data_IF_894439064961
#
_entry.id   IF_894439064961
#
_cell.length_a   1.000
_cell.length_b   1.000
_cell.length_c   1.000
_cell.angle_alpha   90.00
_cell.angle_beta   90.00
_cell.angle_gamma   90.00
#
_symmetry.space_group_name_H-M   'P 1'
#
loop_
_entity.id
_entity.type
_entity.pdbx_description
1 polymer ?
#
# COMPACT_ATOMS: atom_id res chain seq x y z
N UNK A 1 -20.25 -2.76 54.95
CA UNK A 1 -19.47 -2.63 53.89
C UNK A 1 -18.96 -3.35 53.25
N UNK A 2 -19.40 -3.63 51.93
CA UNK A 2 -18.87 -4.42 51.04
C UNK A 2 -17.48 -4.08 50.33
N UNK A 3 -16.82 -5.11 50.87
CA UNK A 3 -15.36 -4.39 50.38
C UNK A 3 -14.89 -4.88 48.85
N UNK A 4 -15.25 -4.15 48.11
CA UNK A 4 -14.95 -3.34 46.75
C UNK A 4 -13.71 -4.66 46.76
N UNK A 5 -13.58 -5.46 46.04
CA UNK A 5 -12.30 -6.61 45.39
C UNK A 5 -11.87 -5.30 44.98
N UNK A 6 -10.20 -4.95 45.47
CA UNK A 6 -9.23 -4.04 44.19
C UNK A 6 -8.47 -5.01 43.58
N UNK A 7 -8.68 -4.84 42.27
CA UNK A 7 -8.16 -5.66 41.39
C UNK A 7 -6.51 -5.11 40.85
N UNK A 8 -5.52 -5.82 40.52
CA UNK A 8 -4.37 -5.84 40.46
C UNK A 8 -4.03 -4.10 39.64
N UNK A 9 -4.95 -3.95 38.45
CA UNK A 9 -4.46 -2.88 37.51
C UNK A 9 -5.17 -1.04 38.36
N UNK A 10 -5.83 -1.59 39.26
CA UNK A 10 -6.75 -0.28 39.75
C UNK A 10 -6.56 0.92 39.79
N UNK A 11 -5.16 0.68 40.44
CA UNK A 11 -4.26 2.15 40.96
C UNK A 11 -3.70 2.76 39.95
N UNK A 12 -3.14 2.02 39.01
CA UNK A 12 -2.56 2.60 37.57
C UNK A 12 -3.09 3.03 36.80
N UNK A 13 -4.39 2.02 36.48
CA UNK A 13 -5.64 2.38 35.61
C UNK A 13 -6.32 3.77 36.20
N UNK A 14 -6.77 4.09 37.21
CA UNK A 14 -6.93 5.45 38.17
C UNK A 14 -6.44 6.65 37.47
N UNK A 15 -4.86 6.67 36.83
CA UNK A 15 -4.57 8.03 36.83
C UNK A 15 -4.41 7.89 34.91
N UNK A 16 -4.94 7.05 34.35
CA UNK A 16 -5.21 6.53 33.03
C UNK A 16 -6.25 7.29 32.18
N UNK A 17 -5.94 7.70 31.47
CA UNK A 17 -6.93 8.87 29.94
C UNK A 17 -6.72 7.99 29.10
N UNK A 18 -7.71 8.28 28.03
CA UNK A 18 -7.57 7.30 26.01
C UNK A 18 -7.21 9.25 25.51
N UNK A 19 -6.31 9.24 24.77
CA UNK A 19 -5.86 9.89 23.80
C UNK A 19 -6.23 10.00 22.11
N UNK A 20 -6.42 11.12 21.68
CA UNK A 20 -6.17 10.40 20.09
C UNK A 20 -5.72 11.46 19.50
N UNK A 21 -4.63 11.23 18.88
CA UNK A 21 -3.96 12.32 18.04
C UNK A 21 -3.82 12.58 16.80
N UNK A 22 -4.38 13.57 16.03
CA UNK A 22 -4.07 13.45 14.54
C UNK A 22 -2.56 14.17 13.76
N UNK A 23 -2.44 14.97 14.94
CA UNK A 23 -0.99 15.71 14.90
C UNK A 23 -0.69 15.79 16.10
N UNK A 24 1.06 15.58 16.36
CA UNK A 24 1.64 15.43 17.33
C UNK A 24 2.42 16.86 17.55
N UNK A 25 1.93 17.85 19.21
CA UNK A 25 3.00 18.58 19.59
C UNK A 25 4.50 18.56 20.35
N UNK A 26 5.02 19.07 20.75
CA UNK A 26 6.78 18.46 20.74
C UNK A 26 6.50 17.79 22.08
N UNK A 27 5.55 18.12 22.70
CA UNK A 27 5.37 17.49 23.97
C UNK A 27 4.91 15.85 23.88
N UNK A 28 4.24 15.56 23.38
CA UNK A 28 3.16 14.15 22.91
C UNK A 28 4.46 13.69 22.05
N UNK A 29 4.93 14.36 21.25
CA UNK A 29 6.40 13.56 19.89
C UNK A 29 7.38 13.08 21.18
N UNK A 30 7.70 14.19 22.24
CA UNK A 30 8.75 13.55 23.53
C UNK A 30 8.03 12.16 24.20
N UNK A 31 7.05 12.49 24.55
CA UNK A 31 6.46 10.99 25.16
C UNK A 31 6.04 9.66 24.04
N UNK A 32 6.27 10.11 22.93
CA UNK A 32 5.49 8.67 21.77
C UNK A 32 7.25 8.32 21.63
N UNK A 33 7.99 9.32 21.35
CA UNK A 33 9.60 8.37 21.11
C UNK A 33 10.21 8.03 22.51
N UNK A 34 9.61 8.14 23.95
CA UNK A 34 10.24 7.44 24.86
C UNK A 34 9.08 6.01 25.35
N UNK A 35 8.33 6.53 25.02
CA UNK A 35 7.89 4.95 24.78
C UNK A 35 7.99 3.98 23.91
N UNK A 36 8.58 4.28 22.77
CA UNK A 36 8.97 3.53 21.81
C UNK A 36 10.03 2.47 22.06
N UNK A 37 11.08 3.19 22.54
CA UNK A 37 12.53 3.60 23.08
C UNK A 37 11.90 1.88 24.58
N UNK A 38 11.10 2.28 25.33
CA UNK A 38 11.07 1.52 26.34
C UNK A 38 10.50 0.24 25.82
N UNK A 39 9.55 0.51 24.41
CA UNK A 39 8.95 -0.66 24.08
C UNK A 39 10.12 -1.85 23.27
N UNK A 40 10.93 -0.76 22.88
CA UNK A 40 12.21 -1.54 21.92
C UNK A 40 12.56 -1.41 20.19
N UNK A 41 11.32 -0.64 20.65
CA UNK A 41 11.27 -0.38 18.77
C UNK A 41 10.96 1.05 18.07
N UNK A 42 12.50 2.07 18.90
CA UNK A 42 12.38 3.26 18.31
C UNK A 42 12.05 3.64 17.15
N UNK A 43 12.51 2.63 15.94
CA UNK A 43 12.54 3.24 14.72
C UNK A 43 10.36 3.41 14.20
N UNK A 44 9.77 2.14 15.33
CA UNK A 44 8.52 2.94 14.83
C UNK A 44 7.66 3.89 14.58
N UNK A 45 8.30 5.33 15.64
CA UNK A 45 8.29 6.68 15.18
C UNK A 45 8.45 7.06 13.98
N UNK A 46 9.88 6.64 13.95
CA UNK A 46 10.20 7.54 12.59
C UNK A 46 10.27 6.86 11.39
N UNK A 47 9.76 5.82 10.97
CA UNK A 47 9.60 4.96 9.93
C UNK A 47 8.19 5.00 9.87
N UNK A 48 7.72 4.57 10.52
CA UNK A 48 5.72 4.35 10.15
C UNK A 48 4.82 5.41 10.99
N UNK A 49 5.38 6.23 12.05
CA UNK A 49 4.33 7.07 12.97
C UNK A 49 4.21 8.02 12.55
N UNK A 50 5.64 8.89 12.43
CA UNK A 50 5.32 9.82 11.58
C UNK A 50 5.62 10.44 10.26
N UNK A 51 5.89 9.43 9.09
CA UNK A 51 5.44 9.07 8.17
C UNK A 51 4.35 9.29 8.19
N UNK A 52 3.25 8.49 8.38
CA UNK A 52 1.59 8.04 8.02
C UNK A 52 0.68 9.28 8.63
N UNK A 53 1.30 10.14 10.02
CA UNK A 53 0.82 10.83 10.27
C UNK A 53 0.38 11.92 9.16
N UNK A 54 2.08 12.35 8.85
CA UNK A 54 2.06 13.67 8.00
C UNK A 54 1.75 13.27 6.75
N UNK A 55 0.64 12.24 6.24
CA UNK A 55 0.11 12.10 5.11
C UNK A 55 -1.16 12.34 5.21
N UNK A 56 -2.07 12.43 6.43
CA UNK A 56 -3.62 12.07 6.94
C UNK A 56 -4.06 10.98 6.76
N UNK A 57 -3.49 9.92 7.01
CA UNK A 57 -3.86 9.09 6.50
C UNK A 57 -3.91 7.84 7.88
N UNK A 58 -3.89 8.25 9.07
CA UNK A 58 -3.45 7.73 10.51
C UNK A 58 -3.88 8.40 11.42
N UNK A 59 -4.35 8.06 12.88
CA UNK A 59 -4.82 8.42 13.73
C UNK A 59 -4.09 7.67 14.79
N UNK A 60 -3.62 8.39 15.63
CA UNK A 60 -3.11 7.49 16.90
C UNK A 60 -3.67 7.54 17.99
N UNK A 61 -4.13 6.69 18.77
CA UNK A 61 -4.95 6.44 20.19
C UNK A 61 -3.97 5.92 21.25
N UNK A 62 -3.93 6.67 22.12
CA UNK A 62 -2.83 6.39 23.33
C UNK A 62 -3.53 6.30 24.76
N UNK A 63 -2.84 5.24 25.57
CA UNK A 63 -3.24 5.32 26.72
C UNK A 63 -2.11 6.50 27.63
N UNK A 64 -2.72 7.61 28.46
CA UNK A 64 -1.65 8.38 28.80
C UNK A 64 -1.97 8.74 30.10
N UNK A 65 -0.84 9.15 30.75
CA UNK A 65 -0.66 8.77 32.56
C UNK A 65 0.21 10.18 32.52
N UNK A 66 -0.92 11.03 33.47
CA UNK A 66 -0.17 12.27 33.46
C UNK A 66 0.88 12.56 34.78
N UNK A 67 2.01 12.41 35.14
CA UNK A 67 2.80 12.70 36.85
C UNK A 67 1.75 13.51 37.76
N UNK A 68 1.14 13.11 38.78
CA UNK A 68 0.60 13.50 39.37
C UNK A 68 0.97 14.81 40.13
N UNK A 69 2.37 15.33 40.14
CA UNK A 69 2.64 16.62 40.42
C UNK A 69 4.10 16.79 40.31
N UNK A 70 4.63 17.84 39.28
CA UNK A 70 3.99 18.90 38.63
C UNK A 70 3.64 17.91 36.97
N UNK A 71 2.36 18.69 36.74
CA UNK A 71 1.72 17.58 35.73
C UNK A 71 2.44 18.81 34.34
N UNK A 72 3.39 19.49 34.49
CA UNK A 72 3.92 19.31 33.34
C UNK A 72 5.53 20.05 32.82
N UNK A 73 6.02 19.92 31.59
CA UNK A 73 7.78 19.92 31.68
C UNK A 73 7.67 18.21 30.76
N UNK A 74 9.22 18.40 30.20
CA UNK A 74 9.39 17.01 29.76
C UNK A 74 9.01 15.80 30.37
N UNK A 75 8.73 14.66 30.15
CA UNK A 75 8.32 13.69 30.66
C UNK A 75 7.11 13.62 32.07
N UNK A 76 6.47 14.83 31.90
CA UNK A 76 5.01 15.11 32.37
C UNK A 76 4.02 13.92 32.23
N UNK A 77 4.12 13.71 30.53
CA UNK A 77 3.39 12.52 30.06
C UNK A 77 3.52 11.24 29.88
N UNK A 78 2.90 10.33 30.26
CA UNK A 78 3.51 9.34 29.95
C UNK A 78 2.93 8.48 28.60
N UNK A 79 2.94 8.13 27.57
CA UNK A 79 2.32 6.92 26.78
C UNK A 79 2.51 5.78 27.29
N UNK A 80 1.99 4.68 27.60
CA UNK A 80 1.69 3.70 28.08
C UNK A 80 1.09 2.53 27.38
N UNK A 81 0.38 3.02 26.28
CA UNK A 81 -0.87 2.13 25.69
C UNK A 81 -0.92 2.76 24.16
N UNK A 82 -0.74 2.27 23.05
CA UNK A 82 -0.37 3.01 21.43
C UNK A 82 -0.96 1.64 20.91
N UNK A 83 -2.12 2.68 19.90
CA UNK A 83 -3.05 2.19 18.76
C UNK A 83 -2.82 2.97 17.85
N UNK A 84 -2.88 2.39 16.45
CA UNK A 84 -2.34 3.16 15.35
C UNK A 84 -3.54 2.88 14.23
N UNK A 85 -4.21 3.40 13.49
CA UNK A 85 -5.54 3.57 12.72
C UNK A 85 -4.81 4.08 11.20
N UNK A 86 -4.91 3.17 10.27
CA UNK A 86 -4.59 3.73 8.85
C UNK A 86 -5.57 3.59 7.80
N UNK A 87 -5.81 4.28 6.73
CA UNK A 87 -6.83 4.32 5.92
C UNK A 87 -6.06 3.58 5.04
N UNK A 88 -6.77 3.00 4.73
CA UNK A 88 -6.80 1.85 3.85
C UNK A 88 -7.03 1.71 1.61
N UNK A 89 -8.46 1.80 1.98
CA UNK A 89 -9.31 2.54 0.85
C UNK A 89 -10.44 3.00 1.50
N UNK A 90 -11.40 3.57 0.73
CA UNK A 90 -12.80 4.21 1.34
C UNK A 90 -13.09 3.55 2.56
N UNK A 91 -13.36 4.34 3.34
CA UNK A 91 -13.84 3.51 4.51
C UNK A 91 -13.69 1.84 5.08
N UNK A 92 -12.46 2.02 4.77
CA UNK A 92 -11.67 0.61 5.10
C UNK A 92 -10.79 0.82 5.57
N UNK A 93 -10.15 0.23 7.13
CA UNK A 93 -8.98 0.98 7.60
C UNK A 93 -7.94 -0.57 8.64
N UNK A 94 -6.89 -0.48 8.46
CA UNK A 94 -5.98 -1.15 9.07
C UNK A 94 -5.66 -0.65 10.71
N UNK A 95 -5.96 -1.51 11.78
CA UNK A 95 -5.58 -1.43 12.98
C UNK A 95 -4.72 -1.93 13.36
N UNK A 96 -3.58 -1.48 14.70
CA UNK A 96 -2.30 -1.67 14.64
C UNK A 96 -2.92 -3.14 15.79
N UNK A 97 -1.68 -3.98 16.49
CA UNK A 97 -1.86 -4.07 17.90
C UNK A 97 -2.02 -2.76 18.47
N UNK A 98 -2.45 -3.37 19.50
CA UNK A 98 -2.40 -2.06 21.25
C UNK A 98 -1.00 -2.35 21.17
N UNK A 99 -0.12 -1.92 21.15
CA UNK A 99 1.13 -1.54 21.12
C UNK A 99 1.46 -1.03 22.95
N UNK A 100 1.72 -2.22 23.97
CA UNK A 100 2.10 -1.91 25.34
C UNK A 100 3.22 -2.07 26.44
N UNK A 101 3.47 -1.49 26.82
CA UNK A 101 4.88 -1.57 27.75
C UNK A 101 4.80 -3.09 28.22
N UNK A 102 5.87 -3.10 28.56
CA UNK A 102 6.38 -4.80 29.27
C UNK A 102 5.07 -5.08 30.52
N UNK A 103 5.05 -4.05 31.43
CA UNK A 103 4.34 -4.16 32.84
C UNK A 103 2.81 -4.11 32.74
N UNK A 104 2.67 -3.63 31.09
CA UNK A 104 1.05 -3.23 31.49
C UNK A 104 0.27 -4.05 30.27
N UNK A 105 1.21 -5.68 29.46
CA UNK A 105 0.98 -6.24 28.92
C UNK A 105 -0.27 -7.17 28.78
N UNK A 106 -0.24 -7.23 29.96
CA UNK A 106 -1.31 -8.27 30.84
C UNK A 106 -2.97 -7.47 31.39
N UNK A 107 -2.92 -5.44 31.06
CA UNK A 107 -3.79 -4.68 31.64
C UNK A 107 -4.55 -4.40 30.82
N UNK A 108 -5.71 -5.97 30.58
CA UNK A 108 -6.57 -6.05 29.50
C UNK A 108 -7.74 -4.96 29.36
N UNK A 109 -8.32 -4.35 30.75
CA UNK A 109 -8.45 -2.95 30.47
C UNK A 109 -8.37 -1.95 29.94
N UNK A 110 -7.28 -1.50 30.23
CA UNK A 110 -6.09 -0.82 29.23
C UNK A 110 -6.36 -1.02 27.85
N UNK A 111 -5.88 -1.99 27.62
CA UNK A 111 -5.59 -2.25 26.29
C UNK A 111 -7.40 -2.35 25.09
N UNK A 112 -8.30 -2.46 26.11
CA UNK A 112 -9.38 -2.78 25.35
C UNK A 112 -10.29 -1.56 25.49
N UNK A 113 -9.22 -0.94 25.85
CA UNK A 113 -9.64 0.70 26.53
C UNK A 113 -9.37 1.72 25.04
N UNK A 114 -8.03 1.93 25.03
CA UNK A 114 -7.50 2.00 23.57
C UNK A 114 -7.97 1.36 22.43
N UNK A 115 -8.24 0.18 22.21
CA UNK A 115 -8.59 -0.28 21.14
C UNK A 115 -10.35 -0.07 20.71
N UNK A 116 -11.19 -0.21 22.37
CA UNK A 116 -12.51 0.76 22.03
C UNK A 116 -12.73 1.62 21.39
N UNK A 117 -11.67 3.00 21.64
CA UNK A 117 -11.69 4.34 21.62
C UNK A 117 -11.43 4.29 19.78
N UNK A 118 -10.41 3.80 19.46
CA UNK A 118 -9.63 3.44 18.14
C UNK A 118 -10.95 2.64 17.21
N UNK A 119 -11.96 1.97 17.34
CA UNK A 119 -12.96 1.31 17.13
C UNK A 119 -14.28 1.98 16.84
N UNK A 120 -14.69 3.16 18.02
CA UNK A 120 -15.65 4.19 18.04
C UNK A 120 -15.38 5.48 16.86
N UNK A 121 -14.15 5.58 16.82
CA UNK A 121 -13.86 6.65 15.95
C UNK A 121 -13.96 6.24 14.73
N UNK A 122 -13.63 5.44 14.20
CA UNK A 122 -13.76 4.16 12.89
C UNK A 122 -15.44 4.23 12.87
N UNK A 123 -16.25 3.35 13.69
CA UNK A 123 -17.57 3.77 13.99
C UNK A 123 -18.27 4.47 13.11
N UNK A 124 -17.75 6.08 13.86
CA UNK A 124 -18.74 7.17 13.02
C UNK A 124 -18.74 7.45 11.77
N UNK A 125 -17.36 6.87 10.67
CA UNK A 125 -17.80 6.45 9.29
C UNK A 125 -18.89 5.61 8.75
N UNK A 126 -19.84 5.95 8.10
CA UNK A 126 -20.71 5.02 7.83
C UNK A 126 -19.75 3.22 6.54
N UNK A 127 -20.07 2.30 7.28
CA UNK A 127 -19.74 0.90 6.64
C UNK A 127 -18.47 1.06 6.82
N UNK A 128 -18.08 1.71 7.96
CA UNK A 128 -16.55 1.78 7.99
C UNK A 128 -16.39 0.15 8.62
N UNK A 129 -14.98 -0.48 7.61
CA UNK A 129 -14.33 -1.46 8.16
C UNK A 129 -13.36 -1.93 8.76
N UNK A 130 -12.97 -2.88 9.26
CA UNK A 130 -11.35 -3.00 9.85
C UNK A 130 -10.82 -4.51 9.12
N UNK A 131 -9.50 -4.10 8.71
CA UNK A 131 -8.85 -5.56 8.04
C UNK A 131 -7.44 -5.35 8.98
N UNK A 132 -7.33 -6.85 8.90
CA UNK A 132 -6.09 -7.67 9.03
C UNK A 132 -5.19 -8.52 8.17
N UNK A 133 -3.71 -8.92 7.79
CA UNK A 133 -3.50 -9.79 7.35
C UNK A 133 -3.08 -10.99 8.18
N UNK A 134 -3.70 -11.90 8.24
CA UNK A 134 -3.26 -13.60 8.40
C UNK A 134 -2.42 -14.65 7.73
N UNK A 135 -1.37 -14.90 7.57
CA UNK A 135 -0.55 -16.41 7.90
C UNK A 135 -1.62 -17.12 7.12
N UNK A 136 -1.88 -17.85 6.09
CA UNK A 136 -2.07 -18.74 5.49
C UNK A 136 -2.54 -20.30 6.12
N UNK A 137 -1.60 -20.03 7.03
CA UNK A 137 -1.46 -21.42 8.31
C UNK A 137 -1.42 -21.55 9.63
N UNK A 138 -1.48 -19.84 10.04
CA UNK A 138 -1.55 -19.37 11.64
C UNK A 138 -3.20 -20.02 11.66
N UNK A 139 -3.06 -21.32 12.91
CA UNK A 139 -4.13 -21.49 13.18
C UNK A 139 -4.88 -20.68 14.47
N UNK A 140 -3.63 -19.73 14.99
CA UNK A 140 -4.58 -19.15 16.32
C UNK A 140 -5.15 -17.84 16.20
N UNK A 141 -4.83 -17.16 14.60
CA UNK A 141 -4.56 -16.41 14.41
C UNK A 141 -5.94 -16.40 13.46
N UNK A 142 -6.34 -17.34 12.55
CA UNK A 142 -7.59 -17.66 11.87
C UNK A 142 -8.39 -17.91 13.18
N UNK A 143 -8.82 -18.66 14.19
CA UNK A 143 -9.54 -18.52 15.46
C UNK A 143 -10.26 -17.46 15.75
N UNK A 144 -8.88 -16.35 16.18
CA UNK A 144 -9.29 -15.48 17.15
C UNK A 144 -10.14 -14.63 15.97
N UNK A 145 -9.31 -13.91 14.82
CA UNK A 145 -9.74 -13.04 13.92
C UNK A 145 -11.46 -13.63 13.76
N UNK A 146 -11.76 -15.01 13.02
CA UNK A 146 -13.29 -15.12 13.32
C UNK A 146 -13.94 -15.03 14.57
N UNK A 147 -13.43 -15.14 15.66
CA UNK A 147 -14.37 -14.99 16.99
C UNK A 147 -14.25 -13.63 17.15
N UNK A 148 -13.99 -12.85 16.63
CA UNK A 148 -14.05 -11.35 16.81
C UNK A 148 -14.97 -10.63 15.47
N UNK A 149 -15.24 -11.45 15.11
CA UNK A 149 -16.38 -11.44 14.07
C UNK A 149 -16.34 -11.49 12.54
N UNK A 150 -14.47 -11.33 12.13
CA UNK A 150 -13.85 -10.82 10.87
C UNK A 150 -14.00 -12.34 9.81
N UNK A 151 -13.98 -12.12 8.74
CA UNK A 151 -14.14 -12.60 7.77
C UNK A 151 -12.68 -13.10 6.49
N UNK A 152 -12.32 -13.85 6.90
CA UNK A 152 -10.99 -14.34 5.61
C UNK A 152 -11.59 -14.19 4.26
N UNK A 153 -10.93 -12.82 3.57
CA UNK A 153 -11.38 -13.19 2.14
C UNK A 153 -10.40 -14.13 0.94
N UNK A 154 -10.75 -14.16 -0.04
CA UNK A 154 -10.13 -14.56 -0.90
C UNK A 154 -8.85 -13.56 -1.20
N UNK A 155 -8.75 -12.35 -0.85
CA UNK A 155 -7.58 -11.56 -1.08
C UNK A 155 -6.18 -11.93 -0.33
N UNK A 156 -5.38 -12.14 -1.49
CA UNK A 156 -3.70 -13.03 -1.05
C UNK A 156 -2.70 -11.63 -0.89
N UNK A 157 -2.29 -11.57 -0.06
CA UNK A 157 -0.92 -10.87 0.18
C UNK A 157 0.57 -11.82 0.10
N UNK A 158 1.59 -11.72 -0.51
CA UNK A 158 2.71 -12.51 -0.47
C UNK A 158 3.68 -11.81 -0.64
N UNK A 159 4.35 -11.89 0.67
CA UNK A 159 6.12 -11.38 1.15
C UNK A 159 6.86 -13.21 0.69
N UNK A 160 8.07 -12.29 0.91
CA UNK A 160 9.18 -13.30 0.20
C UNK A 160 9.22 -14.41 1.79
N UNK A 161 8.62 -14.31 2.85
CA UNK A 161 8.29 -15.22 3.78
C UNK A 161 7.25 -16.04 3.83
N UNK A 162 6.27 -15.26 3.39
CA UNK A 162 4.78 -16.43 3.71
C UNK A 162 3.73 -15.57 2.33
N UNK A 163 2.46 -16.49 2.83
CA UNK A 163 1.19 -16.10 2.04
C UNK A 163 0.09 -15.66 3.23
N UNK A 164 -0.42 -14.24 2.83
CA UNK A 164 -1.05 -13.89 4.26
C UNK A 164 -2.81 -13.71 3.20
N UNK A 165 -3.80 -13.84 3.96
CA UNK A 165 -4.81 -13.58 3.48
C UNK A 165 -5.40 -12.77 4.38
N UNK A 166 -6.51 -12.02 3.83
CA UNK A 166 -7.21 -10.49 4.46
C UNK A 166 -8.41 -11.33 5.42
N UNK A 167 -8.51 -10.32 6.93
CA UNK A 167 -9.58 -10.71 7.28
C UNK A 167 -9.85 -9.52 7.63
N UNK A 168 -11.74 -9.24 6.83
CA UNK A 168 -12.10 -8.28 7.28
C UNK A 168 -13.72 -8.09 8.05
N UNK A 169 -14.04 -6.99 8.87
CA UNK A 169 -15.44 -6.77 9.83
C UNK A 169 -15.85 -5.48 9.53
N UNK A 170 -16.86 -5.56 9.57
CA UNK A 170 -17.82 -3.92 9.54
C UNK A 170 -17.71 -3.85 11.35
N UNK A 171 -16.70 -2.19 11.68
CA UNK A 171 -16.24 -1.90 12.98
C UNK A 171 -17.05 -2.30 14.27
N UNK A 172 -18.62 -2.43 13.89
CA UNK A 172 -19.62 -2.11 14.84
C UNK A 172 -19.38 -3.96 15.18
N UNK A 173 -19.51 -4.83 14.39
CA UNK A 173 -19.76 -6.38 14.50
C UNK A 173 -18.31 -6.63 15.20
N UNK A 174 -17.01 -5.80 15.45
CA UNK A 174 -15.99 -6.27 16.24
C UNK A 174 -15.89 -5.78 17.29
N UNK A 175 -16.93 -4.39 17.52
CA UNK A 175 -17.24 -3.54 19.19
C UNK A 175 -18.27 -5.00 19.56
N UNK A 176 -18.95 -5.20 19.07
CA UNK A 176 -20.10 -6.33 19.45
C UNK A 176 -19.69 -7.87 19.79
N UNK A 177 -18.93 -8.04 19.01
CA UNK A 177 -17.76 -9.64 19.05
C UNK A 177 -16.96 -9.35 20.50
N UNK A 178 -16.25 -8.86 20.31
CA UNK A 178 -15.60 -8.44 21.50
C UNK A 178 -15.96 -8.13 22.95
N UNK A 179 -17.71 -7.49 23.09
CA UNK A 179 -18.21 -6.96 23.97
C UNK A 179 -17.50 -5.74 24.40
N UNK A 180 -17.24 -4.71 23.28
CA UNK A 180 -17.04 -3.46 23.59
C UNK A 180 -17.90 -2.67 23.61
N UNK A 181 -18.62 -3.19 22.70
CA UNK A 181 -20.55 -1.87 22.41
C UNK A 181 -20.65 -0.80 23.75
N UNK A 182 -21.19 -2.24 24.99
CA UNK A 182 -21.98 -1.38 26.17
C UNK A 182 -20.72 -0.78 27.30
N UNK A 183 -20.03 -1.50 27.65
CA UNK A 183 -18.80 -0.57 28.55
C UNK A 183 -18.17 0.42 28.03
N UNK A 184 -18.60 1.61 29.35
CA UNK A 184 -17.52 2.39 29.11
C UNK A 184 -15.98 2.49 29.56
N UNK A 185 -15.31 3.86 28.66
CA UNK A 185 -14.01 3.67 29.04
C UNK A 185 -13.63 3.07 30.56
N UNK A 186 -14.21 4.20 31.68
CA UNK A 186 -13.69 3.76 32.79
C UNK A 186 -14.43 2.13 33.06
N UNK A 187 -15.63 1.84 32.94
CA UNK A 187 -15.53 0.39 33.49
C UNK A 187 -14.39 -0.93 32.90
N UNK A 188 -14.29 -0.56 31.72
CA UNK A 188 -13.01 -1.31 31.13
C UNK A 188 -11.99 -1.27 31.85
N UNK A 189 -11.49 -0.15 31.89
CA UNK A 189 -9.99 0.77 32.65
C UNK A 189 -10.25 0.22 34.21
N UNK A 190 -11.47 -0.27 34.94
CA UNK A 190 -11.90 -0.83 36.51
C UNK A 190 -11.70 -2.43 36.07
N UNK A 191 -11.87 -3.34 34.91
CA UNK A 191 -12.36 -4.74 34.79
C UNK A 191 -13.42 -4.80 35.08
N UNK A 192 -14.80 -3.79 35.03
CA UNK A 192 -15.82 -4.18 35.42
C UNK A 192 -16.68 -4.72 34.11
N UNK A 193 -17.35 -5.97 34.04
CA UNK A 193 -17.43 -6.47 33.09
C UNK A 193 -17.87 -7.81 33.20
N UNK A 194 -18.32 -8.41 32.16
CA UNK A 194 -18.61 -10.07 31.60
C UNK A 194 -17.38 -10.56 32.10
N UNK A 195 -17.43 -11.58 32.94
CA UNK A 195 -15.97 -12.61 32.72
C UNK A 195 -15.43 -13.04 30.85
N UNK A 196 -16.59 -13.54 30.46
CA UNK A 196 -16.29 -13.88 29.28
C UNK A 196 -15.58 -13.47 28.48
N UNK A 197 -16.64 -12.09 28.12
CA UNK A 197 -15.78 -10.83 27.28
C UNK A 197 -14.39 -10.52 27.62
N UNK A 198 -14.58 -10.36 28.77
CA UNK A 198 -12.38 -10.05 29.50
C UNK A 198 -11.74 -11.14 29.15
N UNK A 199 -12.32 -12.43 29.26
CA UNK A 199 -11.18 -13.65 28.46
C UNK A 199 -11.10 -13.65 27.09
N UNK A 200 -12.13 -13.24 26.15
CA UNK A 200 -12.50 -12.85 24.63
C UNK A 200 -11.49 -11.82 24.57
N UNK A 201 -11.60 -10.87 25.08
CA UNK A 201 -10.78 -9.91 24.76
C UNK A 201 -9.36 -10.21 25.16
N UNK A 202 -8.87 -10.12 25.98
CA UNK A 202 -7.60 -11.22 26.29
C UNK A 202 -7.04 -11.89 25.22
N UNK A 203 -7.69 -12.49 24.69
CA UNK A 203 -7.50 -13.96 23.59
C UNK A 203 -7.00 -12.72 22.66
N UNK A 204 -7.71 -11.94 22.27
CA UNK A 204 -7.77 -11.15 21.07
C UNK A 204 -6.26 -10.43 21.31
N UNK A 205 -5.86 -9.32 22.21
CA UNK A 205 -5.02 -8.43 22.20
C UNK A 205 -3.92 -9.67 22.26
N UNK A 206 -4.03 -10.49 22.84
CA UNK A 206 -2.54 -11.35 22.88
C UNK A 206 -2.17 -12.24 22.10
N UNK A 207 -3.32 -12.66 20.86
CA UNK A 207 -2.72 -13.23 19.64
C UNK A 207 -2.53 -11.76 18.71
N UNK A 208 -3.67 -11.00 18.46
CA UNK A 208 -2.82 -10.37 17.74
C UNK A 208 -1.50 -9.13 17.83
N UNK A 209 -1.37 -9.34 18.98
CA UNK A 209 0.12 -8.52 19.82
C UNK A 209 1.26 -9.75 19.70
N UNK A 210 1.43 -10.82 19.81
CA UNK A 210 2.40 -12.41 19.64
C UNK A 210 2.73 -12.28 17.99
N UNK A 211 1.45 -12.23 17.68
CA UNK A 211 1.53 -12.54 16.41
C UNK A 211 1.87 -11.51 15.03
N UNK A 212 1.73 -10.57 15.43
CA UNK A 212 2.65 -9.37 14.62
C UNK A 212 4.06 -9.15 15.47
N UNK A 213 4.41 -9.43 16.52
CA UNK A 213 5.75 -9.41 16.85
C UNK A 213 7.03 -9.40 15.89
N UNK A 214 6.83 -10.12 15.46
CA UNK A 214 8.42 -10.21 14.58
C UNK A 214 8.90 -8.78 13.67
N UNK A 215 7.57 -8.31 13.62
CA UNK A 215 7.41 -7.14 11.94
C UNK A 215 7.39 -6.16 12.73
N UNK A 216 6.90 -6.02 13.95
CA UNK A 216 7.68 -4.28 14.30
C UNK A 216 8.34 -4.51 15.53
N UNK A 217 9.19 -5.44 15.93
CA UNK A 217 10.27 -5.22 16.53
C UNK A 217 11.94 -5.15 15.55
N UNK A 218 11.07 -5.43 13.94
CA UNK A 218 12.44 -5.16 12.92
C UNK A 218 12.94 -6.07 12.62
N UNK A 219 12.51 -7.26 12.65
CA UNK A 219 13.79 -8.48 12.15
C UNK A 219 13.02 -9.37 11.21
N UNK A 220 13.56 -8.71 9.77
CA UNK A 220 13.30 -8.82 8.72
C UNK A 220 13.78 -10.64 8.72
N UNK A 221 13.82 -11.44 9.62
CA UNK A 221 14.03 -12.76 9.24
C UNK A 221 12.99 -13.68 9.72
N UNK A 222 12.49 -12.92 10.41
CA UNK A 222 11.37 -13.99 11.13
C UNK A 222 9.78 -13.39 10.45
N UNK A 223 9.37 -14.48 10.28
CA UNK A 223 7.99 -14.75 9.99
C UNK A 223 7.18 -14.02 11.12
N UNK A 224 6.15 -13.04 10.66
CA UNK A 224 4.46 -12.69 11.23
C UNK A 224 3.64 -13.31 10.91
N UNK A 225 2.93 -13.70 12.12
CA UNK A 225 1.46 -14.55 11.71
C UNK A 225 0.42 -13.66 11.32
N UNK A 226 0.93 -12.43 11.87
CA UNK A 226 -0.03 -10.87 11.24
C UNK A 226 0.77 -10.16 11.03
N UNK A 227 0.91 -9.43 10.14
CA UNK A 227 1.43 -8.43 9.63
C UNK A 227 0.11 -7.30 9.32
N UNK A 228 0.84 -5.70 9.22
CA UNK A 228 0.33 -4.52 9.39
C UNK A 228 0.11 -4.35 7.94
N UNK A 229 -1.02 -3.71 7.75
CA UNK A 229 -1.55 -3.75 6.00
C UNK A 229 -1.15 -2.03 5.75
N UNK A 230 -0.52 -1.49 5.22
CA UNK A 230 0.00 -0.25 4.48
C UNK A 230 -1.18 -0.07 3.42
N UNK A 231 -1.42 1.38 3.31
CA UNK A 231 -2.10 2.15 1.91
C UNK A 231 -1.37 1.52 0.72
N UNK A 232 -2.43 1.13 0.14
CA UNK A 232 -2.32 -0.35 -1.19
C UNK A 232 -1.89 -1.09 -1.09
N UNK A 233 -1.98 -1.66 -0.22
CA UNK A 233 -1.56 -3.39 0.21
C UNK A 233 -2.97 -4.35 0.47
N UNK A 234 -4.25 -3.07 0.77
CA UNK A 234 -5.66 -3.73 -0.34
C UNK A 234 -6.21 -2.95 -1.55
N UNK A 235 -5.18 -2.33 -1.55
CA UNK A 235 -5.21 -2.21 -3.48
C UNK A 235 -5.67 -3.34 -4.36
N UNK A 236 -6.84 -4.27 -4.28
CA UNK A 236 -6.78 -5.47 -4.98
C UNK A 236 -6.27 -5.36 -6.09
N UNK A 237 -5.21 -6.53 -5.88
CA UNK A 237 -4.50 -6.54 -7.17
C UNK A 237 -4.47 -5.95 -8.22
N UNK A 238 -3.83 -4.57 -8.20
CA UNK A 238 -4.03 -3.27 -8.70
C UNK A 238 -4.87 -3.72 -9.92
N UNK A 239 -5.97 -3.25 -10.87
CA UNK A 239 -6.61 -3.05 -11.63
C UNK A 239 -7.84 -4.07 -11.36
N UNK A 240 -8.35 -4.43 -10.24
CA UNK A 240 -10.10 -4.55 -9.54
C UNK A 240 -9.88 -5.68 -10.09
N UNK A 241 -8.66 -7.07 -10.47
CA UNK A 241 -8.82 -8.18 -10.48
C UNK A 241 -9.64 -9.00 -9.40
N UNK A 242 -10.91 -9.70 -9.23
CA UNK A 242 -11.59 -10.15 -7.99
C UNK A 242 -10.39 -11.12 -7.19
N UNK A 243 -10.23 -11.05 -5.96
CA UNK A 243 -9.53 -11.93 -5.33
C UNK A 243 -9.78 -13.28 -5.30
N UNK A 244 -8.80 -14.26 -5.95
CA UNK A 244 -8.82 -15.53 -6.40
C UNK A 244 -8.14 -16.24 -7.36
N UNK A 245 -7.17 -15.60 -7.78
CA UNK A 245 -6.53 -16.28 -8.89
C UNK A 245 -4.99 -16.09 -8.32
N UNK A 246 -4.60 -16.85 -7.29
CA UNK A 246 -3.20 -16.62 -6.93
C UNK A 246 -2.68 -18.74 -7.86
N UNK A 247 -2.50 -18.04 -9.40
CA UNK A 247 -2.50 -19.54 -10.40
C UNK A 247 -0.85 -19.65 -10.29
N UNK A 248 -0.40 -20.46 -9.75
CA UNK A 248 0.71 -21.48 -9.94
C UNK A 248 2.30 -20.62 -9.61
N UNK A 249 2.43 -21.22 -8.97
CA UNK A 249 4.61 -21.18 -8.61
C UNK A 249 5.05 -21.79 -9.71
N UNK A 250 5.62 -21.32 -11.12
CA UNK A 250 6.37 -21.47 -11.26
C UNK A 250 8.17 -20.83 -11.05
N UNK A 251 8.66 -21.52 -10.58
CA UNK A 251 10.08 -20.86 -10.01
C UNK A 251 10.53 -19.73 -11.67
N UNK A 252 11.06 -18.49 -11.18
CA UNK A 252 11.24 -17.72 -12.39
C UNK A 252 12.54 -17.90 -12.54
N UNK A 253 13.00 -18.65 -13.64
CA UNK A 253 14.11 -18.80 -14.55
C UNK A 253 15.05 -17.63 -14.36
N UNK A 254 15.86 -17.65 -12.99
CA UNK A 254 16.50 -16.27 -12.57
C UNK A 254 16.98 -15.87 -13.96
N UNK A 255 17.11 -16.41 -14.75
CA UNK A 255 18.19 -16.02 -16.52
C UNK A 255 17.32 -15.37 -17.51
N UNK A 256 15.92 -15.23 -17.25
CA UNK A 256 14.96 -14.56 -18.06
C UNK A 256 14.91 -13.43 -17.77
N UNK A 257 15.13 -12.33 -18.66
CA UNK A 257 14.86 -10.82 -18.60
C UNK A 257 13.56 -10.67 -19.14
N UNK A 258 12.38 -10.93 -18.64
CA UNK A 258 11.23 -9.86 -18.99
C UNK A 258 10.89 -8.72 -19.68
N UNK A 259 12.09 -7.96 -19.59
CA UNK A 259 12.28 -6.20 -19.69
C UNK A 259 13.70 -6.01 -19.74
N UNK A 260 13.62 -5.28 -20.59
CA UNK A 260 15.32 -4.31 -20.92
C UNK A 260 15.45 -2.63 -20.71
N UNK A 261 15.97 -2.77 -19.43
CA UNK A 261 16.18 -1.16 -19.43
C UNK A 261 17.42 -0.88 -20.09
N UNK A 262 17.65 0.72 -20.20
CA UNK A 262 18.63 1.62 -21.44
C UNK A 262 18.44 2.48 -20.56
N UNK A 263 19.65 2.87 -19.86
CA UNK A 263 19.69 4.51 -18.79
C UNK A 263 20.12 5.49 -20.01
N UNK A 264 19.85 6.45 -19.53
CA UNK A 264 20.49 7.65 -20.41
C UNK A 264 20.19 7.96 -21.89
N UNK A 265 18.74 7.23 -22.29
CA UNK A 265 18.64 7.16 -23.54
C UNK A 265 18.98 8.63 -24.80
N UNK A 266 18.40 9.85 -24.15
CA UNK A 266 18.35 10.87 -24.39
C UNK A 266 19.66 11.79 -23.88
N UNK A 267 19.84 11.72 -23.55
CA UNK A 267 20.95 12.61 -22.02
C UNK A 267 20.15 14.18 -22.25
N UNK A 268 21.31 14.83 -22.12
CA UNK A 268 20.84 16.52 -22.48
C UNK A 268 19.61 16.72 -23.84
N UNK A 269 19.31 15.43 -24.26
CA UNK A 269 18.02 16.04 -25.48
C UNK A 269 16.87 15.94 -24.51
N UNK A 270 17.24 15.56 -23.03
CA UNK A 270 15.72 15.36 -22.33
C UNK A 270 15.09 16.54 -22.15
N UNK A 271 16.24 17.62 -21.99
CA UNK A 271 15.93 18.57 -21.37
C UNK A 271 14.78 19.26 -21.93
N UNK A 272 15.55 19.50 -23.46
CA UNK A 272 14.64 20.21 -24.56
C UNK A 272 12.94 19.68 -24.57
N UNK A 273 13.24 18.29 -24.85
CA UNK A 273 11.76 17.54 -24.88
C UNK A 273 10.66 17.86 -23.32
N UNK A 274 11.38 18.25 -22.28
CA UNK A 274 10.62 18.38 -21.03
C UNK A 274 9.94 19.68 -21.37
N UNK A 275 10.40 20.63 -21.85
CA UNK A 275 10.59 21.97 -22.29
C UNK A 275 9.27 22.01 -22.90
N UNK A 276 9.29 21.23 -24.27
CA UNK A 276 8.48 20.82 -25.08
C UNK A 276 7.25 20.42 -24.45
N UNK A 277 6.91 19.31 -23.67
CA UNK A 277 6.01 18.79 -22.46
C UNK A 277 5.23 20.12 -22.32
N UNK A 278 5.83 20.93 -21.26
CA UNK A 278 5.55 21.92 -20.21
C UNK A 278 4.33 23.03 -21.46
N UNK A 279 5.12 23.57 -22.19
CA UNK A 279 4.93 24.23 -23.56
C UNK A 279 3.28 23.91 -23.68
N UNK A 280 3.23 22.79 -24.05
CA UNK A 280 2.05 21.81 -24.85
C UNK A 280 0.98 21.47 -23.77
N UNK A 281 1.15 21.94 -22.73
CA UNK A 281 0.09 21.82 -21.49
C UNK A 281 -1.17 21.35 -21.81
N UNK A 282 -1.84 22.70 -22.55
CA UNK A 282 -2.72 23.07 -22.85
C UNK A 282 -3.39 21.74 -24.42
N UNK A 283 -2.55 21.34 -24.47
CA UNK A 283 -2.90 20.30 -25.58
C UNK A 283 -2.86 18.69 -25.39
N UNK A 284 -3.01 18.52 -23.93
CA UNK A 284 -3.01 17.34 -23.45
C UNK A 284 -4.39 17.02 -22.89
N UNK A 285 -5.25 15.72 -23.38
CA UNK A 285 -6.39 15.19 -23.48
C UNK A 285 -6.23 14.14 -22.50
N UNK A 286 -7.76 14.13 -21.82
CA UNK A 286 -7.83 12.64 -21.07
C UNK A 286 -7.50 11.18 -21.62
N UNK A 287 -6.76 10.66 -21.18
CA UNK A 287 -6.58 8.94 -21.85
C UNK A 287 -7.62 8.18 -22.04
N UNK A 288 -7.64 7.53 -23.31
CA UNK A 288 -8.80 6.54 -23.62
C UNK A 288 -8.01 5.65 -23.50
N UNK A 289 -8.98 4.48 -23.43
CA UNK A 289 -9.00 2.89 -22.94
C UNK A 289 -9.84 2.24 -24.38
N UNK A 290 -9.06 1.24 -25.19
CA UNK A 290 -10.18 0.33 -25.78
C UNK A 290 -11.03 -0.72 -24.69
N UNK A 291 -11.62 -1.42 -24.74
CA UNK A 291 -12.56 -2.22 -23.86
C UNK A 291 -12.44 -3.66 -24.73
N UNK A 292 -12.64 -4.60 -24.31
CA UNK A 292 -12.88 -5.89 -25.45
C UNK A 292 -13.69 -6.06 -25.63
N UNK A 293 -13.38 -6.11 -27.03
CA UNK A 293 -14.84 -5.88 -27.95
C UNK A 293 -15.74 -4.32 -28.51
N UNK A 294 -15.21 -3.59 -27.81
CA UNK A 294 -15.48 -2.48 -28.66
C UNK A 294 -14.53 -2.03 -29.56
N UNK A 295 -15.30 -0.84 -30.54
CA UNK A 295 -14.43 -0.43 -32.18
C UNK A 295 -13.71 0.85 -31.74
N UNK A 296 -14.14 1.35 -30.55
CA UNK A 296 -13.19 2.54 -30.13
C UNK A 296 -13.10 2.90 -29.41
N UNK A 297 -11.74 3.87 -29.08
CA UNK A 297 -11.55 4.11 -27.61
C UNK A 297 -12.24 5.08 -27.13
N UNK A 298 -12.14 5.20 -25.14
CA UNK A 298 -12.76 5.82 -24.64
C UNK A 298 -12.57 6.30 -23.22
N UNK A 299 -12.99 7.30 -22.80
CA UNK A 299 -12.09 7.97 -21.35
C UNK A 299 -13.07 7.01 -20.98
N UNK A 300 -12.67 5.78 -19.75
CA UNK A 300 -12.42 4.93 -18.37
C UNK A 300 -11.91 5.76 -17.53
N UNK A 301 -12.32 5.86 -16.26
CA UNK A 301 -11.21 6.83 -15.41
C UNK A 301 -11.56 5.48 -14.41
N UNK A 302 -12.05 4.38 -14.71
CA UNK A 302 -12.30 3.10 -13.44
C UNK A 302 -10.88 2.57 -13.75
N UNK A 303 -10.47 2.47 -15.61
CA UNK A 303 -9.39 1.74 -16.02
C UNK A 303 -8.33 2.84 -16.00
N UNK A 304 -8.32 3.83 -16.25
CA UNK A 304 -7.23 4.41 -16.56
C UNK A 304 -7.35 6.19 -16.25
N UNK A 305 -6.44 6.81 -15.89
CA UNK A 305 -6.28 8.26 -15.08
C UNK A 305 -4.74 9.21 -15.49
N UNK A 306 -5.08 9.12 -16.64
CA UNK A 306 -3.78 10.08 -17.08
C UNK A 306 -3.98 11.35 -18.34
N UNK A 307 -3.53 12.21 -18.52
CA UNK A 307 -3.32 13.39 -19.48
C UNK A 307 -2.31 12.63 -20.82
N UNK A 308 -2.99 12.74 -22.43
CA UNK A 308 -1.35 11.87 -23.23
C UNK A 308 -1.61 13.44 -24.04
N UNK A 309 -0.39 13.05 -24.62
CA UNK A 309 -0.44 14.17 -26.24
C UNK A 309 0.18 12.94 -27.33
N UNK A 310 -0.38 13.13 -28.29
CA UNK A 310 0.05 11.88 -29.53
C UNK A 310 1.23 12.58 -30.43
N UNK A 311 0.91 13.69 -30.25
CA UNK A 311 2.19 14.86 -31.06
C UNK A 311 3.55 15.36 -29.83
N UNK A 312 4.66 14.51 -30.50
CA UNK A 312 6.00 14.42 -30.58
C UNK A 312 6.71 15.69 -30.71
N UNK A 313 6.02 15.64 -32.00
CA UNK A 313 6.73 17.62 -32.35
C UNK A 313 8.11 17.30 -32.90
N UNK A 314 8.92 18.13 -32.38
CA UNK A 314 10.40 17.78 -33.25
C UNK A 314 10.99 16.77 -32.55
N UNK A 315 10.58 16.00 -31.46
CA UNK A 315 11.15 14.92 -30.57
C UNK A 315 10.31 13.74 -31.08
N UNK A 316 9.59 13.54 -32.35
CA UNK A 316 9.86 12.53 -32.58
C UNK A 316 10.17 11.60 -33.27
N UNK A 317 11.31 12.15 -33.79
CA UNK A 317 12.46 10.91 -34.74
C UNK A 317 13.60 11.47 -34.08
N UNK A 318 13.46 12.07 -33.32
CA UNK A 318 15.00 11.96 -32.30
C UNK A 318 14.75 11.19 -31.33
N UNK A 319 13.95 10.80 -30.78
CA UNK A 319 13.38 9.54 -29.74
C UNK A 319 12.94 8.31 -31.02
N UNK A 320 12.55 8.07 -31.71
CA UNK A 320 12.37 6.76 -32.53
C UNK A 320 13.90 6.14 -33.06
N UNK A 321 15.01 7.40 -33.64
CA UNK A 321 16.24 7.12 -33.79
C UNK A 321 17.02 6.55 -32.52
N UNK A 322 16.73 6.95 -31.27
CA UNK A 322 17.15 6.52 -30.08
C UNK A 322 16.81 4.71 -29.80
N UNK A 323 15.49 5.28 -29.91
CA UNK A 323 14.72 3.85 -29.48
C UNK A 323 14.96 2.22 -30.46
N UNK A 324 15.46 3.08 -31.50
CA UNK A 324 15.79 1.64 -32.49
C UNK A 324 17.07 1.00 -32.75
N UNK A 325 17.50 1.70 -32.22
CA UNK A 325 19.68 1.91 -31.85
C UNK A 325 19.73 0.63 -30.91
N UNK A 326 18.67 0.79 -30.06
CA UNK A 326 18.54 -0.31 -28.97
C UNK A 326 17.91 -1.57 -28.89
N UNK A 327 16.73 -1.71 -30.08
CA UNK A 327 15.77 -2.58 -30.08
C UNK A 327 16.56 -4.03 -30.47
N UNK A 328 17.56 -4.39 -31.51
CA UNK A 328 17.83 -5.78 -31.82
C UNK A 328 18.84 -6.33 -30.90
N UNK A 329 19.81 -5.28 -29.81
CA UNK A 329 20.61 -5.55 -28.39
C UNK A 329 19.53 -6.38 -26.99
N UNK A 330 17.93 -5.32 -27.44
CA UNK A 330 17.03 -5.17 -26.21
C UNK A 330 16.44 -6.72 -26.95
N UNK A 331 16.06 -7.31 -27.81
CA UNK A 331 15.77 -8.56 -28.57
C UNK A 331 16.46 -9.72 -28.14
N UNK A 332 17.62 -9.05 -27.83
CA UNK A 332 18.46 -10.61 -27.85
C UNK A 332 18.11 -10.77 -26.46
N UNK A 333 19.10 -9.74 -25.68
CA UNK A 333 18.61 -9.85 -24.01
C UNK A 333 16.91 -10.44 -23.65
N UNK A 334 15.89 -10.11 -24.15
CA UNK A 334 14.56 -10.71 -24.14
C UNK A 334 14.42 -12.24 -24.28
N UNK A 335 15.70 -13.09 -25.06
CA UNK A 335 15.46 -14.16 -25.58
C UNK A 335 14.44 -14.33 -26.74
N UNK A 336 14.27 -13.24 -27.60
CA UNK A 336 13.11 -13.11 -28.42
C UNK A 336 13.85 -12.88 -30.10
N UNK A 337 12.67 -13.96 -30.71
CA UNK A 337 13.50 -13.50 -32.66
C UNK A 337 12.97 -12.28 -33.01
N UNK A 338 13.77 -11.98 -33.68
CA UNK A 338 14.01 -10.98 -34.63
C UNK A 338 12.54 -10.96 -35.06
N UNK A 339 11.69 -9.71 -35.85
CA UNK A 339 10.47 -9.54 -36.55
C UNK A 339 10.44 -8.60 -37.93
N UNK A 340 9.94 -8.33 -38.88
CA UNK A 340 9.80 -7.57 -39.64
C UNK A 340 9.08 -6.25 -39.00
N UNK A 341 10.00 -5.33 -38.90
CA UNK A 341 9.38 -4.41 -38.24
C UNK A 341 8.17 -3.11 -39.33
N UNK A 342 7.19 -3.20 -38.49
CA UNK A 342 6.33 -2.35 -38.96
C UNK A 342 6.37 -0.87 -38.39
N UNK A 343 5.19 -0.03 -38.02
CA UNK A 343 5.19 1.57 -37.82
C UNK A 343 5.67 1.27 -36.31
N UNK A 344 6.23 2.17 -35.64
CA UNK A 344 6.10 3.19 -34.39
C UNK A 344 5.05 3.96 -33.92
N UNK A 345 4.61 3.05 -32.91
CA UNK A 345 2.96 4.32 -32.12
C UNK A 345 4.17 4.94 -31.50
N UNK A 346 3.66 6.28 -30.92
CA UNK A 346 4.19 7.12 -29.55
C UNK A 346 2.96 8.33 -29.40
N UNK A 347 2.93 8.05 -27.60
CA UNK A 347 2.14 8.83 -27.48
C UNK A 347 2.85 9.48 -25.93
N UNK A 348 2.78 10.66 -25.85
CA UNK A 348 3.46 11.48 -24.72
C UNK A 348 2.19 11.27 -23.29
N UNK A 349 2.61 10.63 -21.97
CA UNK A 349 1.46 10.63 -21.11
C UNK A 349 2.22 11.63 -19.69
N UNK A 350 1.23 12.23 -18.91
CA UNK A 350 1.43 12.48 -18.28
C UNK A 350 0.62 12.30 -17.01
N UNK A 351 1.21 12.46 -16.09
CA UNK A 351 0.66 11.37 -14.61
C UNK A 351 0.60 12.21 -13.49
N UNK A 352 -0.68 13.00 -12.99
CA UNK A 352 -0.88 13.46 -12.27
C UNK A 352 -0.93 12.99 -10.74
N UNK A 353 -1.18 13.58 -9.80
CA UNK A 353 -1.76 13.30 -8.45
C UNK A 353 -2.90 11.92 -8.24
N UNK A 354 -2.84 11.19 -8.04
CA UNK A 354 -3.72 9.94 -7.94
C UNK A 354 -4.28 9.20 -9.20
N UNK A 355 -3.30 9.53 -10.32
CA UNK A 355 -2.90 8.95 -11.33
C UNK A 355 -2.81 7.58 -11.56
N UNK A 356 -3.10 6.47 -12.28
CA UNK A 356 -2.96 5.04 -12.59
C UNK A 356 -3.19 4.30 -13.74
N UNK A 357 -2.75 3.63 -13.93
CA UNK A 357 -3.20 2.75 -15.14
C UNK A 357 -3.93 1.16 -14.85
N UNK A 358 -4.57 0.27 -14.76
CA UNK A 358 -4.90 -0.95 -14.19
C UNK A 358 -4.32 -1.63 -15.09
N UNK A 359 -4.02 -3.16 -14.50
CA UNK A 359 -3.28 -4.39 -15.36
C UNK A 359 -3.87 -4.44 -16.26
N UNK A 360 -3.37 -4.44 -17.90
CA UNK A 360 -3.77 -4.85 -18.81
C UNK A 360 -2.51 -5.35 -19.65
N UNK A 361 -2.46 -5.84 -21.28
CA UNK A 361 -1.74 -6.04 -21.81
C UNK A 361 -1.93 -5.36 -23.34
N UNK A 362 -0.92 -4.67 -23.26
CA UNK A 362 -1.06 -3.55 -24.87
C UNK A 362 -1.16 -4.25 -25.96
N UNK A 363 -1.18 -6.03 -26.55
CA UNK A 363 -1.63 -6.26 -27.51
C UNK A 363 -2.68 -8.01 -27.14
N UNK A 364 -3.28 -8.33 -27.57
CA UNK A 364 -4.21 -9.29 -27.92
C UNK A 364 -3.86 -10.45 -29.28
N UNK A 365 -4.00 -11.43 -29.05
CA UNK A 365 -3.88 -12.55 -30.49
C UNK A 365 -4.00 -11.76 -32.26
N UNK A 366 -4.75 -10.83 -32.03
CA UNK A 366 -4.81 -9.60 -33.50
C UNK A 366 -4.15 -8.43 -33.90
N UNK A 367 -3.63 -8.19 -32.81
CA UNK A 367 -2.45 -6.97 -32.75
C UNK A 367 -1.25 -7.67 -33.61
N UNK A 368 -0.76 -5.94 -33.78
CA UNK A 368 0.67 -6.36 -34.79
C UNK A 368 1.47 -5.66 -33.58
N UNK A 369 1.27 -5.49 -32.47
CA UNK A 369 2.36 -4.94 -31.38
C UNK A 369 2.87 -5.86 -30.82
N UNK A 370 4.04 -5.77 -30.80
CA UNK A 370 5.26 -6.96 -30.58
C UNK A 370 5.75 -6.48 -29.58
N UNK A 371 6.89 -5.39 -29.31
CA UNK A 371 7.36 -4.64 -28.43
C UNK A 371 6.60 -3.46 -27.46
N UNK A 372 6.34 -3.38 -26.59
CA UNK A 372 6.39 -1.92 -25.56
C UNK A 372 6.80 -0.92 -25.16
N UNK A 373 6.99 -0.10 -25.22
CA UNK A 373 8.41 0.56 -24.63
C UNK A 373 7.44 1.91 -23.35
N UNK A 374 8.34 2.35 -22.49
CA UNK A 374 8.39 3.28 -21.66
C UNK A 374 9.30 4.21 -21.16
N UNK A 375 9.57 5.43 -21.89
CA UNK A 375 10.72 6.50 -21.23
C UNK A 375 10.63 7.39 -20.32
N UNK A 376 10.91 7.14 -19.24
CA UNK A 376 10.71 8.46 -18.26
C UNK A 376 11.44 9.24 -18.10
N UNK A 377 10.79 10.75 -18.03
CA UNK A 377 11.22 11.95 -18.38
C UNK A 377 10.54 12.40 -17.06
N UNK A 378 11.27 13.61 -16.66
CA UNK A 378 10.66 14.52 -15.51
C UNK A 378 11.49 15.67 -14.89
N UNK A 379 10.82 16.58 -14.20
CA UNK A 379 11.51 18.05 -13.51
C UNK A 379 12.64 17.70 -12.46
N UNK A 380 13.40 17.82 -12.31
CA UNK A 380 14.71 18.13 -11.27
C UNK A 380 14.50 18.91 -10.34
N UNK A 381 14.48 18.51 -9.24
CA UNK A 381 14.27 17.48 -8.44
C UNK A 381 13.01 16.94 -8.49
N UNK A 382 13.30 15.69 -8.80
CA UNK A 382 11.90 14.57 -8.63
C UNK A 382 11.08 15.26 -7.43
N UNK A 383 9.50 15.55 -8.48
CA UNK A 383 8.73 16.09 -7.33
C UNK A 383 7.59 15.25 -7.45
N UNK A 384 7.58 14.00 -7.29
CA UNK A 384 6.50 12.95 -7.53
C UNK A 384 7.22 11.88 -6.77
N UNK A 385 6.10 10.90 -6.14
CA UNK A 385 6.34 9.24 -6.15
C UNK A 385 5.19 8.72 -6.19
N UNK A 386 5.65 6.97 -5.89
CA UNK A 386 4.85 6.19 -6.60
C UNK A 386 5.04 5.81 -8.27
N UNK A 387 4.12 5.45 -9.12
CA UNK A 387 3.64 5.13 -10.52
C UNK A 387 5.33 4.32 -11.05
N UNK A 388 5.39 3.32 -9.88
CA UNK A 388 5.87 2.70 -10.53
C UNK A 388 5.11 1.63 -11.66
N UNK A 389 5.73 0.88 -12.50
CA UNK A 389 5.54 0.10 -13.47
C UNK A 389 5.75 -1.55 -13.28
N UNK A 390 4.81 -2.16 -12.56
CA UNK A 390 4.78 -3.47 -12.16
C UNK A 390 4.33 -3.92 -13.69
N UNK A 391 5.16 -5.12 -14.21
CA UNK A 391 5.10 -6.08 -15.03
C UNK A 391 5.14 -7.60 -14.97
N UNK A 392 4.78 -8.38 -15.49
CA UNK A 392 3.87 -9.68 -15.54
C UNK A 392 4.54 -10.56 -16.20
N UNK A 393 5.25 -11.59 -16.47
CA UNK A 393 5.84 -12.54 -17.03
C UNK A 393 4.52 -13.36 -17.18
N UNK A 394 4.32 -13.04 -18.82
CA UNK A 394 2.77 -14.01 -19.17
C UNK A 394 3.21 -15.03 -20.17
N UNK A 395 3.08 -16.49 -19.82
CA UNK A 395 2.73 -17.93 -20.55
C UNK A 395 1.40 -18.12 -21.41
N UNK A 396 1.81 -19.09 -22.38
CA UNK A 396 0.43 -19.31 -22.66
C UNK A 396 0.14 -21.12 -22.37
N UNK A 397 -0.70 -21.13 -21.50
CA UNK A 397 -1.02 -22.75 -20.82
C UNK A 397 -2.13 -22.88 -21.21
N UNK A 398 -2.62 -24.35 -21.89
CA UNK A 398 -4.03 -24.39 -22.19
C UNK A 398 -4.54 -23.46 -23.00
N UNK A 399 -3.49 -22.71 -23.59
CA UNK A 399 -4.20 -21.77 -24.54
C UNK A 399 -5.19 -20.16 -24.24
N UNK A 400 -4.45 -20.14 -22.66
CA UNK A 400 -4.88 -19.31 -21.68
C UNK A 400 -3.85 -18.67 -21.66
N UNK A 401 -3.76 -17.12 -21.84
CA UNK A 401 -2.48 -16.28 -21.00
C UNK A 401 -2.98 -16.31 -19.64
N UNK A 402 -1.54 -16.86 -19.22
CA UNK A 402 -1.59 -16.60 -17.71
C UNK A 402 0.20 -16.14 -16.94
N UNK A 403 -0.39 -14.74 -16.13
CA UNK A 403 0.50 -14.23 -15.76
C UNK A 403 1.20 -14.90 -14.49
N UNK A 404 3.00 -14.34 -14.48
CA UNK A 404 3.47 -15.16 -13.26
C UNK A 404 2.74 -14.35 -12.01
N UNK A 405 2.90 -15.06 -10.63
CA UNK A 405 2.48 -14.62 -9.34
C UNK A 405 3.34 -13.75 -8.73
N UNK A 406 4.87 -13.82 -9.57
CA UNK A 406 6.13 -12.94 -8.46
C UNK A 406 6.20 -11.64 -9.77
N UNK A 407 5.50 -10.42 -10.08
CA UNK A 407 6.07 -8.90 -10.65
C UNK A 407 7.09 -8.53 -10.91
N UNK A 408 7.79 -8.04 -11.81
CA UNK A 408 8.84 -7.17 -11.32
C UNK A 408 8.70 -5.35 -11.48
N UNK A 409 8.93 -5.14 -10.42
CA UNK A 409 8.36 -3.49 -10.27
C UNK A 409 9.86 -2.38 -10.30
N UNK A 410 9.41 -1.53 -11.76
CA UNK A 410 10.30 -1.39 -11.94
C UNK A 410 10.07 1.01 -11.83
N UNK A 411 10.85 1.27 -11.05
CA UNK A 411 10.88 2.95 -10.61
C UNK A 411 11.16 4.09 -11.60
N UNK A 412 10.19 4.74 -11.74
CA UNK A 412 10.14 6.38 -13.03
C UNK A 412 11.60 6.54 -13.07
N UNK A 413 12.77 5.78 -13.16
CA UNK A 413 13.93 6.85 -12.75
C UNK A 413 14.17 7.48 -14.02
N UNK A 414 14.84 8.97 -14.03
CA UNK A 414 15.35 9.86 -15.03
C UNK A 414 16.03 9.28 -16.19
N UNK A 415 15.49 9.52 -17.15
CA UNK A 415 16.18 9.19 -18.58
C UNK A 415 16.45 7.44 -18.79
N UNK A 416 15.41 6.80 -18.40
CA UNK A 416 15.49 4.99 -18.52
C UNK A 416 14.08 5.32 -19.13
N UNK A 417 14.71 4.08 -20.73
CA UNK A 417 13.94 3.36 -21.47
C UNK A 417 13.59 1.86 -20.61
N UNK A 418 12.16 1.77 -20.77
CA UNK A 418 12.03 0.02 -20.57
C UNK A 418 11.83 -0.27 -22.27
N UNK A 419 11.90 -1.58 -22.41
CA UNK A 419 11.13 -2.36 -23.38
C UNK A 419 10.61 -3.73 -22.82
N UNK A 420 9.84 -4.13 -23.05
CA UNK A 420 9.26 -5.51 -22.88
C UNK A 420 7.91 -6.09 -23.58
N UNK A 421 7.95 -7.20 -23.66
CA UNK A 421 6.95 -7.60 -24.84
C UNK A 421 5.51 -7.17 -24.42
N UNK A 422 4.73 -6.74 -25.77
CA UNK A 422 3.62 -6.60 -25.43
C UNK A 422 2.27 -7.15 -25.11
N UNK A 423 2.52 -8.67 -24.74
CA UNK A 423 1.86 -9.34 -24.86
C UNK A 423 1.84 -9.80 -23.14
N UNK A 424 2.67 -8.67 -22.22
CA UNK A 424 3.21 -9.01 -20.91
C UNK A 424 1.94 -8.26 -20.18
N UNK A 425 1.18 -8.75 -18.98
CA UNK A 425 0.71 -7.89 -18.32
C UNK A 425 1.26 -6.53 -17.29
N UNK A 426 0.76 -5.85 -17.67
CA UNK A 426 1.23 -4.85 -16.55
C UNK A 426 0.50 -3.65 -16.26
N UNK A 427 1.00 -2.73 -15.20
CA UNK A 427 0.27 -1.80 -14.89
C UNK A 427 0.96 -0.61 -14.10
N UNK A 428 0.43 0.80 -13.86
CA UNK A 428 0.92 1.26 -14.00
C UNK A 428 0.45 1.84 -11.77
N UNK A 429 1.24 1.95 -11.02
CA UNK A 429 0.68 2.22 -9.24
C UNK A 429 0.51 3.93 -9.88
N UNK A 430 -0.10 3.95 -8.24
CA UNK A 430 -0.64 5.11 -8.03
C UNK A 430 0.26 6.48 -8.20
N UNK A 431 0.48 7.55 -9.08
CA UNK A 431 1.13 8.59 -8.70
C UNK A 431 0.54 9.79 -7.85
N UNK A 432 1.82 9.66 -6.73
CA UNK A 432 1.66 11.08 -5.98
C UNK A 432 2.20 12.14 -5.92
N UNK A 433 1.78 13.58 -6.46
CA UNK A 433 2.66 14.91 -6.67
C UNK A 433 1.68 15.68 -6.11
N UNK A 434 2.49 16.18 -4.90
CA UNK A 434 1.94 16.68 -3.68
C UNK A 434 1.39 18.58 -3.88
N UNK A 435 1.98 18.50 -4.83
CA UNK A 435 1.70 19.89 -5.21
C UNK A 435 0.73 20.12 -6.31
N UNK A 436 0.40 19.00 -7.01
CA UNK A 436 -0.82 19.43 -8.37
C UNK A 436 -0.42 19.92 -9.17
N UNK A 437 0.84 20.73 -9.54
CA UNK A 437 1.16 21.06 -10.46
C UNK A 437 1.58 20.12 -11.62
N UNK A 438 0.80 20.66 -12.96
CA UNK A 438 1.66 19.97 -14.09
C UNK A 438 3.24 19.62 -14.32
N UNK A 439 3.64 20.59 -14.26
CA UNK A 439 4.84 20.48 -14.08
C UNK A 439 5.80 19.30 -13.41
N UNK A 440 4.84 18.97 -12.41
CA UNK A 440 5.44 17.97 -11.48
C UNK A 440 4.95 16.53 -11.33
N UNK A 441 4.35 16.21 -13.12
CA UNK A 441 3.82 14.90 -13.47
C UNK A 441 5.03 14.14 -13.70
N UNK A 442 4.34 12.76 -13.22
CA UNK A 442 5.12 11.70 -13.77
C UNK A 442 5.33 11.56 -15.45
N UNK A 443 5.72 11.90 -16.28
CA UNK A 443 5.90 12.18 -17.55
C UNK A 443 6.70 10.95 -18.36
N UNK A 444 5.68 10.47 -19.34
CA UNK A 444 6.15 8.86 -20.03
C UNK A 444 6.45 9.45 -21.12
N UNK A 445 7.28 8.78 -22.36
CA UNK A 445 6.56 8.67 -23.84
C UNK A 445 6.58 7.11 -23.51
N UNK A 446 5.37 6.59 -23.98
CA UNK A 446 4.77 5.18 -23.90
C UNK A 446 4.34 4.91 -25.26
N UNK A 447 4.55 3.39 -25.98
CA UNK A 447 4.28 3.43 -27.56
C UNK A 447 4.76 2.08 -27.60
N UNK A 448 4.29 1.37 -28.91
CA UNK A 448 4.76 0.19 -29.50
C UNK A 448 5.24 0.01 -30.62
N UNK A 449 6.02 -1.14 -30.71
CA UNK A 449 6.54 -1.64 -32.05
C UNK A 449 6.23 -2.44 -32.79
N UNK A 450 5.38 -2.36 -33.99
CA UNK A 450 4.45 -3.06 -34.62
C UNK A 450 5.61 -4.33 -35.38
N UNK A 451 4.84 -5.57 -35.80
CA UNK A 451 5.80 -6.44 -36.86
C UNK A 451 4.54 -5.77 -38.23
N UNK A 452 5.28 -5.76 -39.40
CA UNK A 452 5.03 -5.73 -40.69
C UNK A 452 3.72 -6.56 -40.94
N UNK A 453 2.76 -5.66 -41.37
CA UNK A 453 1.67 -6.97 -41.36
C UNK A 453 1.33 -7.80 -42.55
#
# INVERSE_FOLDING_TARGET
>A
MTHRRKHFYDDTNRSTRIDVFDELTAQTLSALRQFARRLGAPHLVDEVFLPTLAEGDCQLIAGVRDRPWPPWGLGAREIVALCMTHSIADASYAVSPVYALTQDLNNVGLLSSVYKEALEQLAAVPNAEICYLAAEHSTLADHVLRRAGMQRTPDVFVTWLERYYTYRAPVRRVLEALGLEQPSTPELLAHAGDPQALQDQATFHQTIYNGSLPEWIGTEILRSEIIGLVRGGHAGKPGGVPGGSGRWEWAVDPEINFAVSINNLLADRRTGLLQYVLESESKFRNATVTAAGQAHAGVDERLRRAKTLDDLGPYRDVFEQALLAHLEPAMKRLNRPGFPMGRVEMQITASGNGDYFRLHADSDAKSTREISFVYYFHREPRRFSGGELRLYDCRQIDGRRVPSDTPQTLSPRQDLLLLFPSANDHEVLPVRVPSGEFADSRFTINGWIHRAS
#
